data_IF_735549840208
#
_entry.id   IF_735549840208
#
_cell.length_a   1.000
_cell.length_b   1.000
_cell.length_c   1.000
_cell.angle_alpha   90.00
_cell.angle_beta   90.00
_cell.angle_gamma   90.00
#
_symmetry.space_group_name_H-M   'P 1'
#
loop_
_entity.id
_entity.type
_entity.pdbx_description
1 polymer ?
#
# COMPACT_ATOMS: atom_id res chain seq x y z
N UNK A 1 8.77 -0.45 -26.54
CA UNK A 1 7.41 -0.53 -25.04
C UNK A 1 8.41 -1.46 -23.98
N UNK A 2 8.69 -0.74 -22.87
CA UNK A 2 9.16 -2.07 -22.03
C UNK A 2 8.82 -2.98 -21.20
N UNK A 3 9.98 -4.38 -21.36
CA UNK A 3 8.88 -5.26 -20.63
C UNK A 3 8.51 -4.78 -19.44
N UNK A 4 7.75 -5.19 -18.77
CA UNK A 4 7.53 -5.42 -17.10
C UNK A 4 8.01 -6.32 -16.74
N UNK A 5 8.19 -5.79 -15.47
CA UNK A 5 8.94 -6.11 -14.37
C UNK A 5 8.04 -7.51 -13.76
N UNK A 6 6.84 -7.62 -13.65
CA UNK A 6 6.23 -8.52 -13.23
C UNK A 6 4.90 -8.42 -13.97
N UNK A 7 4.52 -9.88 -14.70
CA UNK A 7 3.30 -10.06 -15.40
C UNK A 7 2.92 -10.67 -15.06
N UNK A 8 1.32 -11.34 -14.91
CA UNK A 8 0.47 -12.30 -14.35
C UNK A 8 -0.62 -11.97 -15.39
N UNK A 9 -1.14 -13.29 -15.60
CA UNK A 9 -2.32 -13.83 -16.75
C UNK A 9 -2.89 -15.03 -16.23
N UNK A 10 -4.29 -14.37 -15.74
CA UNK A 10 -5.33 -15.23 -15.84
C UNK A 10 -5.10 -16.53 -14.51
N UNK A 11 -4.26 -15.72 -14.11
CA UNK A 11 -3.63 -16.82 -12.41
C UNK A 11 -4.94 -17.13 -11.38
N UNK A 12 -4.92 -18.36 -11.92
CA UNK A 12 -5.88 -19.19 -10.33
C UNK A 12 -5.53 -19.82 -9.34
N UNK A 13 -5.49 -19.91 -7.95
CA UNK A 13 -5.28 -20.95 -6.97
C UNK A 13 -6.08 -20.39 -6.36
N UNK A 14 -6.64 -22.26 -6.00
CA UNK A 14 -7.26 -22.86 -5.25
C UNK A 14 -6.16 -23.74 -3.72
N UNK A 15 -7.16 -24.13 -2.67
CA UNK A 15 -6.66 -24.49 -1.65
C UNK A 15 -8.02 -25.22 -1.53
N UNK A 16 -8.00 -26.45 -1.81
CA UNK A 16 -9.44 -27.11 -1.67
C UNK A 16 -10.23 -26.98 -2.11
N UNK A 17 -11.62 -26.42 -1.49
CA UNK A 17 -12.71 -25.52 -2.24
C UNK A 17 -12.62 -24.07 -1.92
N UNK A 18 -11.75 -23.56 -1.34
CA UNK A 18 -11.58 -22.13 -1.21
C UNK A 18 -10.69 -21.86 -3.00
N UNK A 19 -11.08 -20.78 -3.64
CA UNK A 19 -10.55 -19.73 -4.60
C UNK A 19 -10.30 -18.76 -4.12
N UNK A 20 -8.35 -19.13 -3.62
CA UNK A 20 -7.68 -17.65 -2.88
C UNK A 20 -7.51 -16.68 -4.04
N UNK A 21 -7.41 -17.23 -5.61
CA UNK A 21 -7.45 -16.24 -6.68
C UNK A 21 -8.04 -16.96 -7.45
N UNK A 22 -8.91 -15.92 -8.20
CA UNK A 22 -9.83 -15.86 -9.32
C UNK A 22 -9.07 -15.10 -11.00
N UNK A 23 -8.64 -15.68 -11.74
CA UNK A 23 -8.44 -14.96 -12.61
C UNK A 23 -8.07 -14.29 -12.78
N UNK A 24 -6.59 -13.97 -11.64
CA UNK A 24 -5.95 -12.56 -11.45
C UNK A 24 -5.33 -12.21 -12.06
N UNK A 25 -5.17 -11.05 -12.83
CA UNK A 25 -4.11 -10.71 -13.71
C UNK A 25 -3.94 -9.16 -13.19
N UNK A 26 -2.15 -8.84 -13.62
CA UNK A 26 -1.64 -7.75 -12.88
C UNK A 26 -0.38 -7.73 -13.76
N UNK A 27 -0.04 -6.36 -14.32
CA UNK A 27 1.53 -6.00 -14.67
C UNK A 27 1.86 -4.73 -13.45
N UNK A 28 3.14 -5.25 -13.63
CA UNK A 28 3.81 -3.89 -12.84
C UNK A 28 4.91 -3.46 -13.96
N UNK A 29 5.01 -2.26 -13.83
CA UNK A 29 5.97 -1.70 -15.00
C UNK A 29 7.59 -0.91 -13.80
N UNK A 30 8.45 -1.08 -14.80
CA UNK A 30 10.03 -0.65 -14.07
C UNK A 30 9.70 0.50 -13.25
N UNK A 31 10.37 0.85 -11.94
CA UNK A 31 10.47 1.59 -11.67
C UNK A 31 8.73 2.28 -10.88
N UNK A 32 7.92 1.73 -10.45
CA UNK A 32 6.59 1.71 -9.75
C UNK A 32 6.81 0.89 -8.56
N UNK A 33 6.10 2.15 -7.42
CA UNK A 33 5.40 1.41 -6.35
C UNK A 33 4.57 0.94 -6.52
N UNK A 34 4.24 0.18 -6.57
CA UNK A 34 2.96 -0.92 -6.78
C UNK A 34 2.41 -1.47 -5.58
N UNK A 35 1.30 -1.30 -4.94
CA UNK A 35 0.55 -1.30 -3.89
C UNK A 35 -0.62 -2.27 -4.31
N UNK A 36 -0.80 -3.31 -3.33
CA UNK A 36 -1.84 -4.52 -3.03
C UNK A 36 -2.70 -3.99 -1.75
N UNK A 37 -3.79 -3.67 -2.15
CA UNK A 37 -4.37 -3.39 -1.18
C UNK A 37 -5.56 -4.12 -0.86
N UNK A 38 -6.03 -4.29 0.26
CA UNK A 38 -7.38 -5.28 0.33
C UNK A 38 -7.06 -5.81 1.85
N UNK A 39 -8.19 -6.16 1.99
CA UNK A 39 -8.46 -6.74 3.61
C UNK A 39 -7.62 -7.79 3.49
N UNK A 40 -7.70 -8.73 4.89
CA UNK A 40 -7.19 -9.76 5.23
C UNK A 40 -7.71 -11.11 4.60
N UNK A 41 -7.21 -12.05 4.05
CA UNK A 41 -7.61 -13.18 2.99
C UNK A 41 -8.14 -12.65 1.57
N UNK A 42 -7.66 -11.07 1.44
CA UNK A 42 -7.96 -11.22 -0.22
C UNK A 42 -6.99 -11.75 -1.25
N UNK A 43 -6.09 -12.50 -0.36
CA UNK A 43 -5.35 -13.07 -1.89
C UNK A 43 -3.90 -12.29 -2.00
N UNK A 44 -3.45 -11.49 -1.25
CA UNK A 44 -2.25 -10.51 -1.39
C UNK A 44 -0.66 -11.27 -0.86
N UNK A 45 -0.85 -12.25 0.04
CA UNK A 45 -0.11 -12.98 0.07
C UNK A 45 0.24 -14.37 -0.63
N UNK A 46 -0.57 -14.59 -1.07
CA UNK A 46 -1.35 -16.01 -2.24
C UNK A 46 -0.50 -15.48 -3.69
N UNK A 47 -0.75 -14.08 -4.02
CA UNK A 47 -0.45 -13.54 -5.13
C UNK A 47 1.49 -13.26 -5.22
N UNK A 48 1.97 -12.80 -4.22
CA UNK A 48 3.24 -12.96 -3.53
C UNK A 48 4.22 -14.24 -3.85
N UNK A 49 3.29 -14.93 -2.86
CA UNK A 49 4.03 -16.75 -3.22
C UNK A 49 4.18 -17.28 -4.56
N UNK A 50 2.86 -17.23 -5.40
CA UNK A 50 2.70 -17.37 -6.78
C UNK A 50 4.13 -16.53 -7.79
N UNK A 51 4.54 -14.91 -7.44
CA UNK A 51 4.70 -14.20 -8.27
C UNK A 51 6.53 -15.08 -7.78
N UNK A 52 6.76 -15.45 -6.31
CA UNK A 52 7.92 -15.98 -5.58
C UNK A 52 8.31 -17.52 -6.40
N UNK A 53 7.54 -17.96 -7.06
CA UNK A 53 7.30 -19.68 -7.08
C UNK A 53 7.85 -20.28 -5.99
N UNK A 54 7.22 -19.92 -4.81
CA UNK A 54 6.80 -20.64 -3.51
C UNK A 54 5.53 -21.02 -3.12
N UNK A 55 4.62 -21.63 -4.35
CA UNK A 55 3.30 -22.00 -4.19
C UNK A 55 3.08 -21.59 -5.45
N UNK A 56 2.56 -23.37 -5.85
CA UNK A 56 2.28 -23.27 -7.15
C UNK A 56 0.56 -23.18 -7.03
N UNK A 57 0.55 -23.12 -8.44
CA UNK A 57 -0.94 -22.65 -8.89
C UNK A 57 -1.43 -23.52 -9.82
N UNK A 58 -2.49 -23.39 -10.06
CA UNK A 58 -3.83 -24.06 -11.03
C UNK A 58 -3.79 -23.90 -12.14
N UNK A 59 -3.76 -22.50 -12.46
CA UNK A 59 -3.65 -22.16 -14.30
C UNK A 59 -3.01 -20.61 -14.53
N UNK A 60 -2.96 -20.38 -15.40
CA UNK A 60 -2.27 -18.80 -15.70
C UNK A 60 -0.88 -18.70 -15.88
N UNK A 61 -0.26 -17.81 -15.64
CA UNK A 61 1.46 -17.60 -15.95
C UNK A 61 1.37 -16.41 -15.03
N UNK A 62 2.88 -16.64 -14.66
CA UNK A 62 3.41 -15.64 -13.80
C UNK A 62 4.77 -15.60 -14.58
N UNK A 63 5.57 -14.40 -15.03
CA UNK A 63 6.74 -13.82 -15.45
C UNK A 63 7.44 -12.89 -14.83
N UNK A 64 8.34 -12.78 -14.50
CA UNK A 64 9.07 -11.47 -13.75
C UNK A 64 10.30 -11.59 -15.05
N UNK A 65 10.93 -9.95 -14.30
CA UNK A 65 11.49 -9.11 -15.63
C UNK A 65 11.12 -10.19 -17.20
N UNK A 66 10.25 -10.49 -17.68
CA UNK A 66 9.87 -10.76 -18.67
C UNK A 66 10.20 -12.47 -19.09
N UNK A 67 10.38 -12.85 -18.12
CA UNK A 67 10.70 -14.75 -17.97
C UNK A 67 9.87 -15.36 -16.86
N UNK A 68 9.07 -15.94 -17.66
CA UNK A 68 8.28 -17.58 -16.52
C UNK A 68 9.05 -18.03 -15.43
N UNK A 69 8.42 -17.48 -14.10
CA UNK A 69 8.74 -17.82 -13.26
C UNK A 69 8.65 -18.97 -12.37
N UNK A 70 9.74 -19.91 -12.36
CA UNK A 70 9.81 -21.45 -11.38
C UNK A 70 10.54 -21.43 -10.47
N UNK A 71 10.41 -22.74 -9.31
CA UNK A 71 11.05 -22.97 -8.54
C UNK A 71 12.47 -22.68 -8.42
N UNK A 72 12.67 -23.08 -9.75
CA UNK A 72 14.75 -23.13 -9.90
C UNK A 72 15.18 -22.26 -10.69
N UNK A 73 13.91 -20.99 -11.20
CA UNK A 73 14.74 -19.84 -11.27
C UNK A 73 15.49 -18.81 -10.23
N UNK A 74 16.50 -19.56 -10.05
CA UNK A 74 17.71 -18.89 -8.72
C UNK A 74 18.14 -17.59 -9.65
N UNK A 75 18.55 -17.17 -10.94
CA UNK A 75 18.88 -16.13 -11.37
C UNK A 75 18.25 -14.71 -11.38
N UNK A 76 16.73 -15.29 -11.85
CA UNK A 76 15.70 -14.75 -11.47
C UNK A 76 15.70 -13.95 -10.11
N UNK A 77 15.55 -14.81 -9.49
CA UNK A 77 15.45 -14.89 -7.63
C UNK A 77 16.74 -13.91 -7.03
N UNK A 78 17.84 -14.20 -7.54
CA UNK A 78 18.37 -13.03 -7.07
C UNK A 78 19.21 -11.85 -7.34
N UNK A 79 17.54 -11.21 -8.28
CA UNK A 79 17.22 -9.95 -8.33
C UNK A 79 16.28 -9.51 -7.57
N UNK A 80 15.69 -10.53 -6.87
CA UNK A 80 14.50 -10.00 -6.06
C UNK A 80 15.04 -10.00 -4.80
N UNK A 81 14.37 -8.63 -3.81
CA UNK A 81 14.28 -8.69 -2.22
C UNK A 81 13.23 -8.96 -1.67
N UNK A 82 13.27 -9.96 -0.54
CA UNK A 82 11.67 -10.27 0.26
C UNK A 82 11.66 -9.93 1.52
N UNK A 83 10.99 -8.89 1.75
CA UNK A 83 10.56 -8.58 3.47
C UNK A 83 9.13 -9.78 3.73
N UNK A 84 8.80 -10.45 4.42
CA UNK A 84 7.42 -11.30 4.46
C UNK A 84 7.16 -10.32 5.99
N UNK A 85 5.52 -10.22 6.11
CA UNK A 85 5.14 -10.02 7.36
C UNK A 85 5.96 -10.37 8.71
N UNK A 86 5.90 -11.72 8.66
CA UNK A 86 6.72 -11.99 9.78
C UNK A 86 8.50 -11.41 9.72
N UNK A 87 9.16 -11.41 11.01
CA UNK A 87 10.43 -10.94 11.14
C UNK A 87 11.10 -12.46 10.74
N UNK A 88 11.83 -12.42 9.45
CA UNK A 88 12.69 -13.45 9.51
C UNK A 88 14.45 -13.48 9.60
N UNK A 89 14.66 -13.10 11.11
CA UNK A 89 16.16 -13.12 11.52
C UNK A 89 16.94 -14.07 12.21
N UNK A 90 18.06 -14.25 12.20
CA UNK A 90 18.69 -14.90 13.55
C UNK A 90 18.68 -14.45 14.76
N UNK A 91 17.93 -14.93 15.94
CA UNK A 91 18.34 -14.21 17.31
C UNK A 91 19.71 -14.83 17.59
N UNK A 92 20.37 -15.01 17.09
CA UNK A 92 21.67 -15.70 17.87
C UNK A 92 22.72 -14.71 17.28
N UNK A 93 22.54 -14.05 16.16
CA UNK A 93 23.24 -12.70 15.28
C UNK A 93 23.09 -11.86 15.60
N UNK A 94 23.86 -10.68 15.68
CA UNK A 94 23.81 -9.15 15.93
C UNK A 94 23.15 -8.50 14.54
N UNK A 95 23.01 -7.61 14.47
CA UNK A 95 22.33 -6.71 13.53
C UNK A 95 23.26 -6.70 12.60
N UNK A 96 24.45 -6.37 12.12
CA UNK A 96 25.49 -6.49 11.59
C UNK A 96 25.76 -7.94 10.83
N UNK A 97 25.87 -9.02 11.90
CA UNK A 97 25.93 -10.52 11.15
C UNK A 97 24.50 -11.19 10.80
N UNK A 98 23.46 -10.92 10.91
CA UNK A 98 22.24 -10.57 10.08
C UNK A 98 22.53 -10.72 8.57
N UNK A 99 22.54 -8.83 8.83
CA UNK A 99 22.86 -8.24 7.17
C UNK A 99 23.94 -9.05 6.40
N UNK A 100 25.10 -9.40 6.97
CA UNK A 100 25.99 -9.80 6.43
C UNK A 100 25.66 -11.20 5.92
N UNK A 101 24.95 -11.78 6.62
CA UNK A 101 24.45 -13.49 6.46
C UNK A 101 23.59 -13.57 4.87
N UNK A 102 22.40 -12.45 5.23
CA UNK A 102 21.58 -12.27 4.12
C UNK A 102 22.17 -12.08 2.56
N UNK A 103 22.97 -11.03 3.20
CA UNK A 103 23.75 -10.47 1.83
C UNK A 103 24.73 -10.92 1.35
N UNK A 104 25.69 -12.00 2.01
CA UNK A 104 26.50 -13.08 1.59
C UNK A 104 25.53 -14.14 0.96
N UNK A 105 24.05 -14.41 1.35
CA UNK A 105 23.79 -15.36 0.05
C UNK A 105 23.80 -15.22 -1.28
N UNK A 106 23.90 -13.62 -2.00
CA UNK A 106 23.97 -13.36 -3.27
C UNK A 106 25.13 -12.66 -3.22
N UNK A 107 26.22 -11.97 -2.60
CA UNK A 107 27.12 -11.41 -2.70
C UNK A 107 28.19 -11.90 -2.13
N UNK A 108 29.28 -12.14 -3.30
CA UNK A 108 30.70 -13.59 -3.09
C UNK A 108 31.44 -12.99 -2.45
N UNK A 109 32.12 -11.45 -3.24
CA UNK A 109 32.42 -10.34 -3.03
C UNK A 109 32.81 -9.46 -1.63
N UNK A 110 33.66 -10.15 -0.99
CA UNK A 110 34.29 -9.65 0.71
C UNK A 110 33.97 -8.56 0.74
N UNK A 111 34.63 -8.12 0.00
CA UNK A 111 34.64 -5.87 -0.13
C UNK A 111 33.42 -5.19 -0.35
N UNK A 112 33.00 -6.13 -1.47
CA UNK A 112 31.60 -5.15 -1.94
C UNK A 112 31.00 -5.74 -1.37
N UNK A 113 30.45 -6.63 -0.27
CA UNK A 113 29.31 -7.15 0.70
C UNK A 113 29.41 -6.38 2.21
N UNK A 114 30.58 -6.12 2.37
CA UNK A 114 30.90 -5.15 3.19
C UNK A 114 30.31 -4.25 3.06
N UNK A 115 30.77 -3.51 1.91
CA UNK A 115 30.31 -2.22 1.38
C UNK A 115 28.60 -1.88 1.53
N UNK A 116 28.05 -2.58 1.12
CA UNK A 116 27.15 -3.38 0.97
C UNK A 116 25.87 -3.41 2.16
N UNK A 117 26.24 -4.22 3.33
CA UNK A 117 26.04 -4.26 4.60
C UNK A 117 26.10 -2.97 5.29
N UNK A 118 27.26 -2.19 5.34
CA UNK A 118 27.42 -0.78 5.33
C UNK A 118 26.18 0.02 5.45
N UNK A 119 26.15 -0.05 3.81
CA UNK A 119 24.76 0.91 2.86
C UNK A 119 23.52 0.71 3.85
N UNK A 120 23.06 -0.84 3.82
CA UNK A 120 21.99 -1.51 4.26
C UNK A 120 21.83 -0.76 5.65
N UNK A 121 22.39 -0.91 6.65
CA UNK A 121 22.83 -0.26 7.77
C UNK A 121 22.46 0.62 8.55
N UNK A 122 23.06 1.73 7.19
CA UNK A 122 22.85 3.12 7.40
C UNK A 122 21.63 3.47 7.00
N UNK A 123 21.25 3.14 5.67
CA UNK A 123 20.00 3.71 5.22
C UNK A 123 18.83 3.30 5.94
N UNK A 124 18.56 1.87 7.30
CA UNK A 124 18.04 1.64 7.91
C UNK A 124 17.55 2.06 9.59
N UNK A 125 19.18 3.30 9.60
CA UNK A 125 19.26 3.85 10.54
C UNK A 125 19.70 2.49 11.85
N UNK A 126 20.25 2.02 11.82
CA UNK A 126 20.37 0.90 12.69
C UNK A 126 22.68 1.07 13.00
N UNK A 127 22.88 2.02 13.06
CA UNK A 127 24.34 2.31 13.21
C UNK A 127 24.91 2.12 14.74
N UNK A 128 23.95 2.68 15.33
CA UNK A 128 24.42 2.46 16.97
C UNK A 128 23.59 1.43 17.49
N UNK A 129 22.98 0.05 16.26
CA UNK A 129 23.01 -0.95 17.01
C UNK A 129 23.09 -2.27 16.48
N UNK A 130 24.43 -1.88 15.77
CA UNK A 130 25.13 -3.30 15.41
C UNK A 130 25.57 -4.44 15.72
N UNK A 131 26.15 -4.44 16.96
CA UNK A 131 26.45 -5.15 17.87
C UNK A 131 25.31 -5.66 18.54
N UNK A 132 24.23 -5.20 18.52
CA UNK A 132 23.06 -5.56 19.30
C UNK A 132 22.51 -7.06 18.93
N UNK A 133 21.90 -7.95 19.60
CA UNK A 133 20.65 -8.84 19.19
C UNK A 133 19.76 -8.63 18.80
N UNK A 134 18.91 -8.80 17.83
CA UNK A 134 17.57 -8.94 17.85
C UNK A 134 16.80 -8.80 19.27
N UNK A 135 16.96 -9.80 20.44
CA UNK A 135 16.42 -9.63 20.96
C UNK A 135 15.69 -8.61 22.51
N UNK A 136 17.06 -7.86 21.47
CA UNK A 136 17.32 -6.39 22.80
C UNK A 136 16.96 -5.32 21.82
N UNK A 137 16.17 -5.25 20.15
CA UNK A 137 15.60 -4.60 19.91
C UNK A 137 14.21 -4.23 20.23
N UNK A 138 13.30 -2.82 20.15
CA UNK A 138 12.28 -2.48 19.98
C UNK A 138 11.56 -3.14 18.44
N UNK A 139 10.29 -3.75 18.50
CA UNK A 139 9.70 -3.93 17.50
C UNK A 139 9.99 -2.76 16.11
N UNK A 140 9.44 -1.64 15.90
CA UNK A 140 10.49 -1.08 14.82
C UNK A 140 11.80 -1.24 14.39
N UNK A 141 12.63 -1.33 15.25
CA UNK A 141 14.06 -1.73 15.01
C UNK A 141 14.15 -3.00 14.72
N UNK A 142 13.47 -4.29 15.11
CA UNK A 142 13.69 -5.28 14.22
C UNK A 142 13.13 -5.32 13.20
N UNK A 143 11.60 -5.00 12.83
CA UNK A 143 11.31 -4.25 11.28
C UNK A 143 12.76 -3.88 10.75
N UNK A 144 12.85 -3.12 11.04
CA UNK A 144 13.97 -2.11 10.18
C UNK A 144 15.34 -3.38 9.54
N UNK A 145 15.38 -3.97 10.59
CA UNK A 145 16.49 -5.23 10.85
C UNK A 145 16.13 -6.02 9.24
N UNK A 146 14.91 -6.64 9.78
CA UNK A 146 14.27 -7.62 8.63
C UNK A 146 13.93 -7.12 7.08
N UNK A 147 14.36 -5.25 6.92
CA UNK A 147 14.25 -4.73 5.91
C UNK A 147 15.63 -4.94 5.30
N UNK A 148 16.48 -4.50 6.23
CA UNK A 148 17.87 -4.01 5.73
C UNK A 148 18.42 -5.78 5.33
N UNK A 149 17.94 -6.99 6.32
CA UNK A 149 18.16 -8.26 5.10
C UNK A 149 17.64 -8.32 4.22
N UNK A 150 16.87 -8.12 4.18
CA UNK A 150 16.18 -8.56 2.73
C UNK A 150 16.56 -7.55 1.13
N UNK A 151 17.20 -6.77 1.47
CA UNK A 151 17.59 -5.31 0.76
C UNK A 151 19.05 -5.36 0.41
N UNK A 152 19.69 -5.50 1.57
CA UNK A 152 21.38 -5.77 1.28
C UNK A 152 22.04 -5.52 0.13
N UNK A 153 21.53 -6.76 -0.89
CA UNK A 153 22.00 -7.64 -1.99
C UNK A 153 21.45 -6.47 -3.23
N UNK A 154 21.13 -5.75 -2.72
CA UNK A 154 20.35 -4.47 -3.96
C UNK A 154 19.68 -4.83 -4.77
N UNK A 155 18.69 -5.11 -4.74
CA UNK A 155 17.75 -5.97 -5.63
C UNK A 155 16.76 -5.24 -6.48
N UNK A 156 16.80 -5.31 -7.57
CA UNK A 156 15.77 -4.83 -8.72
C UNK A 156 14.36 -4.81 -8.11
N UNK A 157 13.99 -5.82 -7.44
CA UNK A 157 12.81 -5.63 -7.23
C UNK A 157 12.80 -6.46 -6.12
N UNK A 158 11.46 -5.26 -5.22
CA UNK A 158 11.42 -5.52 -3.75
C UNK A 158 9.91 -6.14 -3.44
N UNK A 159 9.54 -6.87 -2.57
CA UNK A 159 8.95 -7.23 -2.15
C UNK A 159 8.44 -7.50 -0.39
N UNK A 160 7.24 -6.31 -0.61
CA UNK A 160 7.19 -5.78 1.17
C UNK A 160 5.99 -6.73 1.40
N UNK A 161 5.98 -7.35 2.17
CA UNK A 161 4.56 -8.15 2.55
C UNK A 161 4.35 -7.59 3.87
N UNK A 162 2.93 -6.11 4.17
CA UNK A 162 2.47 -5.72 5.27
C UNK A 162 3.80 -5.39 6.00
N UNK A 163 5.31 -4.10 5.53
CA UNK A 163 6.36 -4.13 6.47
C UNK A 163 6.09 -2.97 7.63
N UNK A 164 4.59 -2.35 7.62
CA UNK A 164 4.48 -1.71 8.54
C UNK A 164 3.57 -1.88 10.34
N UNK A 165 3.32 -3.25 10.05
CA UNK A 165 2.15 -4.40 11.19
C UNK A 165 2.82 -3.86 12.15
N UNK A 166 2.18 -3.63 13.82
CA UNK A 166 2.59 -3.35 14.48
C UNK A 166 3.72 -2.88 14.71
N UNK A 167 3.90 -1.61 13.98
CA UNK A 167 5.24 -0.45 14.24
C UNK A 167 4.72 0.75 14.75
N UNK A 168 5.26 1.03 15.49
CA UNK A 168 4.83 2.71 16.10
C UNK A 168 4.80 3.49 14.63
N UNK A 169 4.28 5.08 14.99
CA UNK A 169 3.82 5.97 13.93
C UNK A 169 5.26 6.36 13.37
N UNK A 170 6.10 6.54 14.22
CA UNK A 170 7.37 7.54 14.11
C UNK A 170 8.26 6.46 13.09
N UNK A 171 8.60 5.29 13.62
CA UNK A 171 9.09 4.09 12.95
C UNK A 171 8.14 3.91 11.86
N UNK A 172 7.34 3.54 11.52
CA UNK A 172 6.30 4.01 10.14
C UNK A 172 6.78 4.12 9.29
N UNK A 173 7.00 6.29 9.68
CA UNK A 173 6.99 7.26 8.28
C UNK A 173 8.59 7.05 7.88
N UNK A 174 9.40 6.37 8.81
CA UNK A 174 10.80 6.47 8.52
C UNK A 174 11.15 5.01 7.46
N UNK A 175 10.34 3.78 7.88
CA UNK A 175 10.29 2.75 6.61
C UNK A 175 9.78 3.42 5.34
N UNK A 176 8.49 4.23 5.39
CA UNK A 176 7.69 4.64 4.36
C UNK A 176 8.83 5.73 3.61
N UNK A 177 9.38 6.34 4.39
CA UNK A 177 10.35 7.32 3.48
C UNK A 177 11.51 6.50 2.86
N UNK A 178 11.85 5.44 3.70
CA UNK A 178 12.84 4.54 3.20
C UNK A 178 12.58 4.01 1.56
N UNK A 179 11.21 3.23 1.80
CA UNK A 179 11.16 2.40 0.64
C UNK A 179 10.64 4.02 -0.72
N UNK A 180 10.34 4.69 -0.61
CA UNK A 180 10.33 6.07 -1.50
C UNK A 180 12.15 6.34 -2.01
N UNK A 181 13.02 6.11 -0.88
CA UNK A 181 14.42 6.13 -1.48
C UNK A 181 14.90 5.40 -2.23
N UNK A 182 14.56 4.12 -1.73
CA UNK A 182 15.00 2.75 -2.24
C UNK A 182 14.00 2.77 -4.03
N UNK A 183 13.35 3.46 -4.12
CA UNK A 183 12.62 3.13 -5.49
C UNK A 183 13.08 4.11 -6.32
N UNK A 184 13.47 5.53 -5.67
CA UNK A 184 13.94 7.06 -6.36
C UNK A 184 16.02 6.48 -7.01
N UNK A 185 16.48 5.56 -6.07
CA UNK A 185 17.75 4.89 -6.69
C UNK A 185 17.54 3.38 -7.61
N UNK A 186 16.07 3.45 -8.57
CA UNK A 186 16.15 2.45 -9.14
C UNK A 186 15.27 1.00 -9.21
N UNK A 187 14.74 0.92 -7.79
CA UNK A 187 14.29 -0.17 -7.52
C UNK A 187 12.81 -0.41 -7.79
N UNK A 188 11.89 -1.23 -8.45
CA UNK A 188 10.72 -1.46 -8.57
C UNK A 188 10.28 -2.41 -6.96
N UNK A 189 9.28 -1.88 -6.29
CA UNK A 189 8.79 -2.01 -5.21
C UNK A 189 7.34 -2.85 -5.38
N UNK A 190 6.91 -3.75 -4.85
CA UNK A 190 5.65 -4.69 -4.63
C UNK A 190 4.93 -4.33 -3.01
N UNK A 191 4.45 -3.58 -2.67
CA UNK A 191 4.13 -3.13 -1.26
C UNK A 191 2.36 -3.81 -1.00
N UNK A 192 2.48 -4.36 0.03
CA UNK A 192 0.72 -4.94 0.52
C UNK A 192 0.94 -4.19 1.31
N UNK A 193 -0.44 -4.03 2.02
CA UNK A 193 -0.39 -3.08 2.92
C UNK A 193 -2.40 -3.28 3.14
N UNK A 194 -2.96 -3.45 4.50
CA UNK A 194 -4.30 -2.82 4.82
C UNK A 194 -4.51 -1.49 4.96
N UNK A 195 -3.38 -1.04 5.42
CA UNK A 195 -3.44 0.94 5.51
C UNK A 195 -3.94 1.46 4.42
N UNK A 196 -4.57 2.57 3.92
CA UNK A 196 -5.49 2.52 2.81
C UNK A 196 -3.97 4.34 3.07
N UNK A 197 -3.72 4.76 4.08
CA UNK A 197 -3.06 6.11 4.06
C UNK A 197 -1.31 6.05 3.79
N UNK A 198 -0.89 4.79 4.06
CA UNK A 198 -0.15 4.22 3.51
C UNK A 198 0.17 4.10 2.46
N UNK A 199 -0.51 3.81 1.66
CA UNK A 199 -0.73 3.02 0.12
C UNK A 199 -0.91 4.08 -0.79
N UNK A 200 -1.51 5.31 0.03
CA UNK A 200 -1.77 6.62 -0.65
C UNK A 200 -0.88 7.35 -1.07
N UNK A 201 0.52 7.52 0.28
CA UNK A 201 1.42 8.26 0.54
C UNK A 201 2.50 7.85 -0.70
N UNK A 202 2.77 6.51 -0.55
CA UNK A 202 4.22 5.74 -1.50
C UNK A 202 3.81 5.05 -2.53
N UNK A 203 2.74 5.01 -2.90
CA UNK A 203 2.36 4.24 -4.11
C UNK A 203 1.87 4.71 -5.57
N UNK A 204 2.92 4.55 -6.62
CA UNK A 204 2.76 4.87 -7.97
C UNK A 204 1.30 4.28 -8.65
N UNK A 205 0.88 3.51 -8.30
CA UNK A 205 -0.24 2.36 -8.85
C UNK A 205 -0.76 1.49 -8.03
N UNK A 206 -1.92 1.36 -7.58
CA UNK A 206 -2.67 0.45 -6.72
C UNK A 206 -3.66 -0.53 -7.11
N UNK A 207 -3.33 -1.71 -7.18
CA UNK A 207 -4.93 -2.93 -7.25
C UNK A 207 -5.39 -2.63 -5.81
N UNK A 208 -6.82 -2.65 -5.85
CA UNK A 208 -7.94 -2.80 -4.78
C UNK A 208 -8.10 -4.70 -5.31
N UNK A 209 -7.92 -5.84 -4.29
CA UNK A 209 -8.15 -6.69 -4.06
C UNK A 209 -9.06 -7.40 -2.87
N UNK A 210 -9.93 -7.78 -3.42
CA UNK A 210 -10.76 -8.86 -2.54
C UNK A 210 -11.63 -10.05 -3.17
N UNK A 211 -11.28 -11.25 -2.10
CA UNK A 211 -11.63 -12.48 -2.44
C UNK A 211 -11.21 -12.67 -3.49
N UNK A 212 -10.01 -12.91 -3.96
CA UNK A 212 -8.94 -13.54 -5.01
C UNK A 212 -9.27 -12.87 -6.37
N UNK A 213 -9.46 -11.50 -6.58
CA UNK A 213 -9.99 -10.74 -7.85
C UNK A 213 -9.63 -9.88 -7.31
N UNK A 214 -9.18 -8.80 -8.70
CA UNK A 214 -8.79 -7.43 -8.97
C UNK A 214 -9.76 -6.48 -9.47
N UNK A 215 -10.14 -5.73 -8.09
CA UNK A 215 -11.78 -5.03 -8.35
C UNK A 215 -11.62 -3.76 -9.09
N UNK A 216 -10.11 -2.95 -8.76
CA UNK A 216 -9.80 -1.92 -9.79
C UNK A 216 -8.30 -2.11 -9.96
N UNK A 217 -7.77 -1.27 -10.69
CA UNK A 217 -6.17 -0.47 -10.64
C UNK A 217 -6.18 0.63 -11.55
N UNK A 218 -5.11 1.31 -10.75
CA UNK A 218 -5.19 3.12 -11.15
C UNK A 218 -4.14 3.60 -10.62
N UNK A 219 -3.66 4.74 -10.64
CA UNK A 219 -3.14 5.81 -9.60
C UNK A 219 -4.21 5.88 -8.47
N UNK A 220 -3.48 6.77 -7.64
CA UNK A 220 -5.02 6.87 -6.60
C UNK A 220 -5.95 8.19 -7.12
N UNK A 221 -5.48 8.82 -8.26
CA UNK A 221 -6.38 10.25 -8.71
C UNK A 221 -7.24 9.00 -9.55
N UNK A 222 -7.41 7.85 -10.29
CA UNK A 222 -8.06 7.20 -11.55
C UNK A 222 -9.17 6.55 -10.39
N UNK A 223 -8.03 6.24 -9.11
CA UNK A 223 -9.27 5.13 -8.55
C UNK A 223 -10.36 6.03 -7.44
N UNK A 224 -9.81 7.36 -7.14
CA UNK A 224 -10.63 8.29 -6.71
C UNK A 224 -12.14 8.25 -7.67
N UNK A 225 -11.50 8.77 -8.73
CA UNK A 225 -12.60 9.33 -9.64
C UNK A 225 -13.60 8.15 -10.16
N UNK A 226 -13.30 7.20 -9.84
CA UNK A 226 -14.15 5.72 -9.98
C UNK A 226 -15.24 6.01 -9.29
N UNK A 227 -15.63 6.92 -8.15
CA UNK A 227 -16.79 6.91 -7.57
C UNK A 227 -17.32 7.69 -7.64
N UNK A 228 -18.46 8.04 -7.37
CA UNK A 228 -19.56 9.08 -7.29
C UNK A 228 -19.09 10.06 -6.67
N UNK A 229 -18.33 9.96 -5.79
CA UNK A 229 -18.41 10.88 -4.34
C UNK A 229 -16.97 11.91 -4.56
N UNK A 230 -17.13 13.04 -5.17
CA UNK A 230 -15.98 13.60 -5.43
C UNK A 230 -15.85 14.33 -4.34
N UNK A 231 -16.12 15.15 -3.61
CA UNK A 231 -15.83 16.01 -2.26
C UNK A 231 -16.94 15.75 -1.53
N UNK A 232 -16.45 15.82 -0.08
CA UNK A 232 -16.81 16.01 1.22
C UNK A 232 -17.32 17.28 1.60
N UNK A 233 -18.23 17.85 2.35
CA UNK A 233 -18.04 19.39 2.97
C UNK A 233 -18.98 18.63 4.17
N UNK A 234 -18.41 19.39 5.36
CA UNK A 234 -18.47 19.37 6.80
C UNK A 234 -18.42 20.44 7.29
N UNK A 235 -19.67 21.11 7.97
CA UNK A 235 -19.46 22.47 8.31
C UNK A 235 -19.83 22.26 9.67
N UNK A 236 -19.66 23.01 10.52
CA UNK A 236 -19.89 23.00 11.69
C UNK A 236 -21.17 23.98 12.13
N UNK A 237 -22.60 23.48 12.47
CA UNK A 237 -23.84 24.69 12.60
C UNK A 237 -24.66 24.31 13.86
N UNK A 238 -24.86 25.04 14.64
CA UNK A 238 -25.28 25.13 15.51
C UNK A 238 -26.92 24.61 15.00
N UNK A 239 -27.52 25.13 14.49
CA UNK A 239 -28.70 24.42 13.99
C UNK A 239 -29.53 24.83 12.49
N UNK A 240 -30.16 23.80 11.96
CA UNK A 240 -30.48 24.21 10.41
C UNK A 240 -31.80 23.42 11.17
N UNK A 241 -32.85 24.47 9.77
CA UNK A 241 -34.44 23.99 9.47
C UNK A 241 -34.78 22.83 8.57
N UNK A 242 -35.43 21.84 8.78
CA UNK A 242 -35.73 20.87 7.81
C UNK A 242 -35.86 21.21 6.26
N UNK A 243 -36.60 22.74 6.00
CA UNK A 243 -36.19 23.53 4.78
C UNK A 243 -35.05 23.71 4.37
N UNK A 244 -34.09 24.47 5.22
CA UNK A 244 -32.70 24.97 4.51
C UNK A 244 -32.18 23.23 4.29
N UNK A 245 -31.88 22.29 4.67
CA UNK A 245 -31.43 20.82 4.41
C UNK A 245 -32.17 20.68 2.69
N UNK A 246 -33.46 20.39 2.94
CA UNK A 246 -33.87 19.94 1.39
C UNK A 246 -32.85 21.16 0.26
N UNK A 247 -33.15 22.28 0.95
CA UNK A 247 -32.42 23.25 -0.49
C UNK A 247 -31.40 23.22 -0.80
N UNK A 248 -30.10 22.88 0.16
CA UNK A 248 -29.08 22.21 -0.12
C UNK A 248 -29.01 21.09 -0.42
N UNK A 249 -29.73 19.94 -0.48
CA UNK A 249 -29.90 18.80 -1.26
C UNK A 249 -30.24 19.29 -3.12
N UNK A 250 -30.78 20.16 -2.89
CA UNK A 250 -31.76 20.40 -4.43
C UNK A 250 -30.14 21.47 -5.25
N UNK A 251 -29.05 21.52 -4.35
CA UNK A 251 -27.95 22.92 -5.27
C UNK A 251 -27.60 21.04 -5.90
N UNK A 252 -27.22 21.58 -7.57
CA UNK A 252 -26.20 20.88 -8.60
C UNK A 252 -25.32 20.15 -7.98
N UNK A 253 -25.37 18.88 -8.22
CA UNK A 253 -23.95 17.73 -7.99
C UNK A 253 -23.88 17.64 -6.17
N UNK A 254 -25.53 17.95 -5.46
CA UNK A 254 -24.96 17.99 -4.17
C UNK A 254 -25.99 16.24 -4.32
N UNK A 255 -25.17 15.27 -3.78
CA UNK A 255 -25.32 13.86 -3.77
C UNK A 255 -26.30 13.53 -2.45
N UNK A 256 -26.24 13.60 -1.04
CA UNK A 256 -26.54 13.62 -0.18
C UNK A 256 -25.74 14.42 0.82
N UNK A 257 -27.31 14.99 1.52
CA UNK A 257 -27.02 15.64 2.96
C UNK A 257 -27.05 15.51 4.23
N UNK A 258 -26.65 15.26 5.14
CA UNK A 258 -27.03 14.50 6.74
C UNK A 258 -26.61 15.73 7.51
N UNK A 259 -27.61 15.88 8.61
CA UNK A 259 -27.27 17.28 9.52
C UNK A 259 -27.24 16.28 11.11
N UNK A 260 -26.41 15.70 11.80
CA UNK A 260 -26.22 15.37 12.83
C UNK A 260 -25.06 15.78 14.17
N UNK A 261 -25.73 15.98 15.14
CA UNK A 261 -24.49 16.79 16.41
C UNK A 261 -23.97 17.71 15.98
N UNK A 262 -25.05 19.05 15.67
CA UNK A 262 -24.28 20.02 14.77
C UNK A 262 -22.97 20.48 13.77
N UNK A 263 -23.42 19.35 12.69
CA UNK A 263 -22.57 19.29 11.64
C UNK A 263 -23.15 18.69 11.06
N UNK A 264 -22.95 19.78 9.57
CA UNK A 264 -24.18 19.55 8.20
C UNK A 264 -22.76 18.79 7.06
N UNK A 265 -23.10 17.33 6.86
CA UNK A 265 -22.06 16.98 5.84
C UNK A 265 -22.87 16.79 4.85
N UNK A 266 -21.99 17.23 3.75
CA UNK A 266 -22.54 16.97 2.29
C UNK A 266 -21.66 16.16 1.36
N UNK A 267 -22.73 15.85 0.82
CA UNK A 267 -21.47 14.89 -0.30
C UNK A 267 -21.75 15.18 -2.00
N UNK A 268 -20.66 15.72 -2.31
CA UNK A 268 -20.89 16.39 -3.69
C UNK A 268 -20.50 15.03 -4.80
N UNK A 269 -20.85 15.26 -6.08
CA UNK A 269 -20.70 14.30 -6.77
C UNK A 269 -19.64 15.31 -8.01
N UNK A 270 -18.50 14.77 -8.73
CA UNK A 270 -17.86 14.66 -9.78
C UNK A 270 -18.02 16.25 -10.30
N UNK A 271 -16.75 17.61 -10.42
CA UNK A 271 -16.32 18.11 -10.81
C UNK A 271 -17.17 19.75 -11.14
N UNK A 272 -17.42 19.72 -9.57
CA UNK A 272 -17.44 21.09 -9.57
C UNK A 272 -17.40 21.44 -8.09
N UNK A 273 -16.60 22.34 -7.45
CA UNK A 273 -16.13 23.41 -5.84
C UNK A 273 -18.21 23.22 -5.63
N UNK A 274 -18.47 22.59 -5.04
CA UNK A 274 -20.12 22.94 -4.41
C UNK A 274 -19.85 23.62 -2.97
N UNK A 275 -18.51 24.05 -2.45
CA UNK A 275 -18.44 24.17 -1.06
C UNK A 275 -18.96 26.00 -1.30
N UNK A 276 -18.49 27.04 -2.24
CA UNK A 276 -18.62 28.35 -2.29
C UNK A 276 -20.11 27.97 -2.51
N UNK A 277 -20.93 27.09 -3.73
CA UNK A 277 -22.44 27.25 -3.53
C UNK A 277 -22.92 27.08 -1.56
N UNK A 278 -22.77 26.49 -1.18
CA UNK A 278 -23.52 25.78 -0.01
C UNK A 278 -22.89 27.21 0.55
N UNK A 279 -21.95 27.87 0.53
CA UNK A 279 -21.32 28.75 2.20
C UNK A 279 -22.45 30.03 1.60
N UNK A 280 -22.51 30.66 0.27
CA UNK A 280 -23.25 31.26 -0.45
C UNK A 280 -24.55 31.56 0.38
N UNK A 281 -25.39 30.03 0.00
CA UNK A 281 -26.84 29.91 0.13
C UNK A 281 -26.95 30.29 1.90
N UNK A 282 -25.98 29.56 2.63
CA UNK A 282 -25.96 29.75 4.45
C UNK A 282 -25.63 31.15 4.72
N UNK A 283 -25.25 31.61 3.97
CA UNK A 283 -25.13 33.52 5.00
C UNK A 283 -26.35 34.18 3.96
N UNK A 284 -26.69 33.97 2.81
CA UNK A 284 -27.94 34.45 2.41
C UNK A 284 -28.91 33.72 2.95
N UNK A 285 -29.10 32.61 3.55
CA UNK A 285 -30.40 32.36 4.74
C UNK A 285 -30.34 32.87 6.49
N UNK A 286 -28.87 33.46 6.18
CA UNK A 286 -28.52 34.00 8.05
C UNK A 286 -27.82 32.86 9.01
N UNK A 287 -27.44 32.13 8.06
CA UNK A 287 -27.30 30.70 8.90
C UNK A 287 -25.88 30.77 9.40
N UNK A 288 -25.59 31.04 10.77
CA UNK A 288 -24.17 31.64 11.55
C UNK A 288 -23.58 30.00 11.66
N UNK A 289 -22.23 29.88 11.06
CA UNK A 289 -21.54 28.51 11.04
C UNK A 289 -20.36 28.82 11.61
N UNK A 290 -19.44 27.44 11.93
CA UNK A 290 -18.04 27.25 12.60
C UNK A 290 -17.29 27.16 11.71
N UNK A 291 -16.69 25.78 12.35
CA UNK A 291 -15.51 25.61 11.40
C UNK A 291 -16.12 24.99 9.47
N UNK A 292 -15.33 25.13 8.54
CA UNK A 292 -15.73 24.23 7.18
C UNK A 292 -14.47 23.48 7.19
N UNK A 293 -14.70 22.05 6.55
CA UNK A 293 -13.68 21.41 6.07
C UNK A 293 -14.23 21.00 4.40
N UNK A 294 -13.58 20.75 3.43
CA UNK A 294 -14.19 19.79 2.45
C UNK A 294 -12.67 18.92 2.93
N UNK A 295 -12.91 17.99 2.20
CA UNK A 295 -12.35 16.77 1.69
C UNK A 295 -12.24 15.90 0.56
N UNK A 296 -11.65 15.66 -0.31
CA UNK A 296 -11.61 14.79 -1.06
C UNK A 296 -11.90 13.42 -0.62
N UNK A 297 -12.45 12.23 -1.53
CA UNK A 297 -12.44 11.21 -1.61
C UNK A 297 -10.85 10.49 -1.25
N UNK A 298 -11.47 9.35 -0.40
CA UNK A 298 -10.19 8.27 0.22
C UNK A 298 -10.14 7.22 -0.74
N UNK A 299 -8.91 6.78 -0.23
CA UNK A 299 -9.32 5.19 -0.88
C UNK A 299 -10.06 4.22 -0.28
N UNK A 300 -10.31 4.90 1.14
CA UNK A 300 -11.51 4.17 1.83
C UNK A 300 -12.70 3.87 1.26
N UNK A 301 -12.94 5.59 0.83
CA UNK A 301 -14.22 5.58 0.36
C UNK A 301 -14.33 5.15 -0.83
N UNK A 302 -13.23 4.62 -1.88
CA UNK A 302 -13.29 3.86 -3.04
C UNK A 302 -13.39 2.64 -2.32
N UNK A 303 -12.74 1.96 -2.06
CA UNK A 303 -12.91 0.60 -1.23
C UNK A 303 -14.63 0.20 -1.03
N UNK A 304 -14.94 1.37 -0.07
CA UNK A 304 -16.23 1.07 0.70
C UNK A 304 -17.19 1.29 -0.59
N UNK A 305 -17.31 2.25 -1.98
CA UNK A 305 -17.87 1.90 -2.73
C UNK A 305 -18.02 1.05 -3.63
N UNK A 306 -17.15 0.45 -4.03
CA UNK A 306 -16.79 -1.11 -4.69
C UNK A 306 -17.25 -2.22 -4.04
N UNK A 307 -17.15 -1.92 -3.01
CA UNK A 307 -17.14 -3.95 -2.02
C UNK A 307 -18.25 -3.32 -1.04
N UNK A 308 -18.93 -2.49 -1.04
CA UNK A 308 -19.92 -2.38 0.31
C UNK A 308 -19.65 -2.40 1.43
N UNK A 309 -18.61 -3.01 1.51
CA UNK A 309 -17.96 -3.12 3.19
C UNK A 309 -16.45 -2.23 3.71
N UNK A 310 -16.70 -1.64 5.07
CA UNK A 310 -15.51 -0.99 5.47
C UNK A 310 -14.41 -2.27 5.40
N UNK A 311 -12.99 -1.91 5.24
CA UNK A 311 -12.06 -2.71 5.80
C UNK A 311 -11.94 -2.66 7.12
N UNK A 312 -11.81 -3.35 7.51
CA UNK A 312 -11.96 -4.02 8.48
C UNK A 312 -10.34 -5.08 9.51
N UNK A 313 -10.18 -4.39 9.84
CA UNK A 313 -8.61 -4.96 10.54
C UNK A 313 -9.02 -6.04 11.44
#
# INVERSE_FOLDING_TARGET
MSVPVVEIENLVKRYQELVALDHFNLTIEEGEIFGLLGPNGSGKTTTINCILALLAFDKGTVRVFGREMRPDSYDLKRQIGVVMQNVAVFQELTVYENIDYFCGLYVRDKALRRQYVEDAIDFVGLNDFRKFYPKKLSGGLLRRLNIACGIAHKPKLIILDEPTVAVDPQSRNKILEGIQELNRNGATIIYTSHYMEEVEQICTRIAIMDKGENLAIGTTEELKRMIKKSEIISIDILDLLPAQIAAIRDIKHVYEVTFEHHCLKVLCSGGSHNLPHILNYLQEQNVSFGRVYSELPTLNDVFLEITGKELRD
#
